data_IF_302913075084
#
_entry.id   IF_302913075084
#
_cell.length_a   1.000
_cell.length_b   1.000
_cell.length_c   1.000
_cell.angle_alpha   90.00
_cell.angle_beta   90.00
_cell.angle_gamma   90.00
#
_symmetry.space_group_name_H-M   'P 1'
#
loop_
_entity.id
_entity.type
_entity.pdbx_description
1 polymer ?
#
# COMPACT_ATOMS: atom_id res chain seq x y z
N UNK A 1 13.17 15.92 -6.89
CA UNK A 1 11.67 15.71 -6.70
C UNK A 1 11.11 15.20 -5.51
N UNK A 2 10.72 16.29 -4.04
CA UNK A 2 10.69 15.84 -2.92
C UNK A 2 9.28 14.79 -3.27
N UNK A 3 9.40 13.72 -2.50
CA UNK A 3 8.43 12.15 -2.49
C UNK A 3 7.21 13.27 -1.45
N UNK A 4 7.21 14.18 -0.88
CA UNK A 4 6.23 14.55 0.05
C UNK A 4 5.40 15.32 -0.74
N UNK A 5 5.63 15.62 -1.98
CA UNK A 5 4.73 16.08 -3.41
C UNK A 5 3.76 14.60 -3.25
N UNK A 6 4.05 13.37 -3.14
CA UNK A 6 2.60 12.83 -4.06
C UNK A 6 2.10 12.30 -2.40
N UNK A 7 2.82 12.60 -1.51
CA UNK A 7 1.75 11.69 -0.02
C UNK A 7 0.41 12.21 0.22
N UNK A 8 0.15 11.09 0.94
CA UNK A 8 -1.48 11.21 0.98
C UNK A 8 -1.51 11.18 2.71
N UNK A 9 -1.33 12.55 3.18
CA UNK A 9 -1.41 12.19 4.66
C UNK A 9 -1.78 11.47 5.89
N UNK A 10 -2.19 11.32 6.73
CA UNK A 10 -2.19 10.23 7.45
C UNK A 10 -3.19 10.44 7.62
N UNK A 11 -4.77 11.48 7.76
CA UNK A 11 -4.93 12.10 8.75
C UNK A 11 -6.49 11.47 6.83
N UNK A 12 -5.96 11.55 5.92
CA UNK A 12 -6.85 10.73 4.78
C UNK A 12 -6.54 9.48 4.74
N UNK A 13 -5.85 8.74 5.22
CA UNK A 13 -6.04 7.26 4.75
C UNK A 13 -6.26 6.41 5.36
N UNK A 14 -7.15 5.33 4.95
CA UNK A 14 -7.52 4.21 5.62
C UNK A 14 -6.57 3.04 6.55
N UNK A 15 -6.19 2.88 7.91
CA UNK A 15 -5.59 2.27 8.31
C UNK A 15 -7.15 1.38 9.61
N UNK A 16 -5.94 -0.09 9.85
CA UNK A 16 -6.45 -0.72 10.77
C UNK A 16 -5.73 -0.69 11.48
N UNK A 17 -6.02 -1.26 13.32
CA UNK A 17 -5.27 -1.25 14.27
C UNK A 17 -4.70 -2.44 14.50
N UNK A 18 -3.26 -2.96 14.97
CA UNK A 18 -2.69 -3.97 15.32
C UNK A 18 -3.96 -4.71 16.42
N UNK A 19 -4.89 -4.11 17.14
CA UNK A 19 -5.90 -4.98 17.74
C UNK A 19 -7.03 -5.28 16.83
N UNK A 20 -7.53 -5.07 15.98
CA UNK A 20 -8.54 -5.25 14.63
C UNK A 20 -8.64 -6.68 14.53
N UNK A 21 -9.82 -7.50 14.60
CA UNK A 21 -9.82 -8.56 13.96
C UNK A 21 -10.09 -8.70 12.79
N UNK A 22 -9.75 -10.41 12.15
CA UNK A 22 -9.85 -10.46 10.64
C UNK A 22 -11.26 -9.72 10.25
N UNK A 23 -12.30 -10.07 10.83
CA UNK A 23 -13.96 -9.32 10.71
C UNK A 23 -13.97 -7.83 10.30
N UNK A 24 -13.30 -7.04 11.10
CA UNK A 24 -13.31 -5.67 11.02
C UNK A 24 -12.47 -5.32 10.16
N UNK A 25 -10.95 -5.98 10.03
CA UNK A 25 -10.18 -5.59 8.71
C UNK A 25 -10.86 -6.13 7.19
N UNK A 26 -11.42 -7.12 6.89
CA UNK A 26 -12.08 -7.83 6.06
C UNK A 26 -13.37 -6.49 5.65
N UNK A 27 -14.01 -6.05 6.67
CA UNK A 27 -14.73 -5.16 6.14
C UNK A 27 -14.52 -3.43 5.68
N UNK A 28 -13.31 -3.25 6.36
CA UNK A 28 -12.37 -2.17 6.03
C UNK A 28 -12.40 -2.57 4.24
N UNK A 29 -11.65 -3.19 4.35
CA UNK A 29 -11.31 -3.87 2.61
C UNK A 29 -12.22 -3.38 1.68
N UNK A 30 -13.51 -4.43 2.24
CA UNK A 30 -14.53 -4.70 0.71
C UNK A 30 -15.37 -2.90 1.16
N UNK A 31 -15.52 -2.13 2.59
CA UNK A 31 -15.80 -1.14 1.90
C UNK A 31 -15.56 0.13 1.35
N UNK A 32 -14.39 -0.03 1.35
CA UNK A 32 -13.30 0.81 0.41
C UNK A 32 -12.64 0.13 -1.17
N UNK A 33 -13.15 -1.20 -0.75
CA UNK A 33 -12.72 -1.79 -2.20
C UNK A 33 -11.37 -1.44 -2.24
N UNK A 34 -10.73 -1.73 -1.28
CA UNK A 34 -9.44 -1.88 -0.95
C UNK A 34 -8.22 -3.18 -1.33
N UNK A 35 -7.22 -3.82 -1.84
CA UNK A 35 -6.67 -5.02 -1.66
C UNK A 35 -5.79 -5.33 -0.84
N UNK A 36 -5.50 -4.04 0.00
CA UNK A 36 -4.49 -3.43 1.06
C UNK A 36 -4.72 -2.83 1.42
N UNK A 37 -4.35 -2.82 3.31
CA UNK A 37 -4.23 -1.62 4.00
C UNK A 37 -3.41 -1.82 4.76
N UNK A 38 -2.71 -0.80 5.42
CA UNK A 38 -1.43 -0.44 6.24
C UNK A 38 -2.35 -0.73 7.88
N UNK A 39 -1.39 -1.36 9.08
CA UNK A 39 -1.34 -1.36 10.07
C UNK A 39 -0.93 -0.77 11.09
N UNK A 40 -1.50 0.36 11.77
CA UNK A 40 -1.17 1.60 12.93
C UNK A 40 -1.49 0.80 14.13
N UNK A 41 -0.37 1.12 15.09
CA UNK A 41 -0.24 0.66 16.55
C UNK A 41 -1.40 2.31 17.04
N UNK A 42 -1.85 1.90 18.53
CA UNK A 42 -1.86 3.36 19.22
C UNK A 42 -1.00 4.30 19.18
N UNK A 43 0.38 4.28 19.34
CA UNK A 43 1.44 5.27 19.24
C UNK A 43 1.72 5.41 17.88
N UNK A 44 1.07 5.39 16.70
CA UNK A 44 1.10 6.08 15.53
C UNK A 44 1.99 5.21 14.73
N UNK A 45 2.78 4.18 15.05
CA UNK A 45 3.44 3.26 14.41
C UNK A 45 2.90 2.37 13.65
N UNK A 46 3.70 2.78 11.95
CA UNK A 46 3.61 1.53 11.23
C UNK A 46 4.11 0.42 11.54
N UNK A 47 3.04 -0.93 11.53
CA UNK A 47 3.23 -2.14 11.95
C UNK A 47 3.77 -3.20 10.64
N UNK A 48 3.36 -2.77 9.36
CA UNK A 48 3.25 -3.47 8.17
C UNK A 48 1.71 -3.16 7.32
N UNK A 49 1.88 -4.34 6.69
CA UNK A 49 0.82 -3.73 5.52
C UNK A 49 -0.18 -5.12 5.44
N UNK A 50 -1.30 -5.21 5.63
CA UNK A 50 -2.05 -6.89 5.17
C UNK A 50 -2.71 -6.86 3.89
N UNK A 51 -2.39 -7.83 3.28
CA UNK A 51 -3.12 -7.89 1.96
C UNK A 51 -4.60 -9.30 1.88
N UNK A 52 -5.11 -8.89 0.83
CA UNK A 52 -6.51 -9.62 0.94
C UNK A 52 -6.19 -10.86 0.60
N UNK A 53 -4.78 -11.68 0.20
CA UNK A 53 -4.36 -12.84 -0.48
C UNK A 53 -3.33 -13.35 1.11
N UNK A 54 -3.12 -12.18 1.84
CA UNK A 54 -2.44 -12.85 2.99
C UNK A 54 -3.73 -14.06 4.17
N UNK A 55 -4.73 -12.90 3.78
CA UNK A 55 -5.81 -13.18 4.62
C UNK A 55 -6.75 -14.61 3.86
N UNK A 56 -6.85 -14.64 2.76
CA UNK A 56 -7.58 -15.52 1.50
C UNK A 56 -6.73 -16.84 2.22
N UNK A 57 -5.04 -16.87 1.83
CA UNK A 57 -4.22 -17.68 2.32
C UNK A 57 -4.53 -18.41 3.54
N UNK A 58 -4.09 -17.74 4.61
CA UNK A 58 -4.21 -18.33 5.98
C UNK A 58 -5.47 -18.82 6.10
N UNK A 59 -6.82 -18.33 6.20
CA UNK A 59 -8.26 -19.15 6.07
C UNK A 59 -7.97 -20.27 5.25
N UNK A 60 -7.68 -20.42 4.18
CA UNK A 60 -7.37 -21.71 3.18
C UNK A 60 -6.30 -22.71 3.89
N UNK A 61 -5.64 -22.53 4.68
CA UNK A 61 -5.04 -23.40 5.23
C UNK A 61 -5.78 -23.83 6.59
N UNK A 62 -6.19 -23.37 6.83
CA UNK A 62 -7.10 -23.66 8.02
C UNK A 62 -8.40 -24.57 7.95
N UNK A 63 -8.50 -24.38 6.09
CA UNK A 63 -9.32 -24.94 5.86
C UNK A 63 -10.92 -24.76 7.08
N UNK A 64 -11.24 -23.30 6.78
CA UNK A 64 -11.82 -22.64 7.39
C UNK A 64 -12.56 -21.06 7.03
N UNK A 65 -13.34 -20.89 6.79
CA UNK A 65 -14.17 -19.45 6.34
C UNK A 65 -15.12 -19.06 7.10
N UNK A 66 -15.18 -20.05 8.55
CA UNK A 66 -16.00 -20.01 9.94
C UNK A 66 -15.98 -18.52 10.26
N UNK A 67 -17.33 -17.79 10.32
CA UNK A 67 -17.50 -16.52 11.38
C UNK A 67 -16.69 -16.29 12.63
N UNK A 68 -16.67 -17.72 13.57
CA UNK A 68 -16.35 -17.55 14.41
C UNK A 68 -14.77 -17.57 14.39
N UNK A 69 -13.96 -18.10 13.36
CA UNK A 69 -12.56 -17.82 12.94
C UNK A 69 -12.26 -16.22 12.80
N UNK A 70 -13.13 -15.74 11.75
CA UNK A 70 -13.33 -14.31 11.51
C UNK A 70 -13.59 -13.28 12.65
N UNK A 71 -13.57 -13.61 13.78
CA UNK A 71 -14.15 -12.65 14.83
C UNK A 71 -13.05 -12.88 15.95
N UNK A 72 -12.68 -14.51 15.82
CA UNK A 72 -11.79 -14.24 16.82
C UNK A 72 -10.20 -14.54 16.03
N UNK A 73 -9.82 -14.38 15.25
CA UNK A 73 -8.15 -13.99 14.67
C UNK A 73 -8.10 -12.48 15.11
N UNK A 74 -6.93 -12.16 15.51
CA UNK A 74 -6.45 -11.04 15.19
C UNK A 74 -5.52 -10.72 14.19
N UNK A 75 -5.83 -9.56 13.83
CA UNK A 75 -4.57 -9.29 12.20
C UNK A 75 -3.51 -9.87 12.71
N UNK A 76 -2.97 -9.40 13.64
CA UNK A 76 -1.61 -10.02 13.57
C UNK A 76 -1.18 -11.00 13.70
N UNK A 77 -1.93 -11.83 13.83
CA UNK A 77 -1.82 -13.34 13.45
C UNK A 77 -1.36 -13.88 12.50
N UNK A 78 -2.05 -13.17 11.36
CA UNK A 78 -2.09 -13.58 10.05
C UNK A 78 -0.50 -13.33 9.49
N UNK A 79 -0.05 -14.63 9.26
CA UNK A 79 1.55 -14.47 8.29
C UNK A 79 1.37 -13.40 7.05
N UNK A 80 1.99 -12.20 6.89
CA UNK A 80 2.14 -11.70 5.31
C UNK A 80 2.95 -12.30 4.78
N UNK A 81 2.57 -12.60 3.95
CA UNK A 81 3.61 -13.72 2.11
C UNK A 81 4.71 -12.53 1.47
N UNK A 82 4.37 -11.36 1.80
CA UNK A 82 5.59 -10.52 1.45
C UNK A 82 5.84 -9.83 2.14
N UNK A 83 6.76 -8.96 2.63
CA UNK A 83 7.01 -7.38 3.10
C UNK A 83 6.57 -6.33 2.51
N UNK A 84 6.23 -5.32 2.81
CA UNK A 84 6.66 -4.65 2.33
C UNK A 84 7.05 -2.93 2.91
N UNK A 85 7.92 -2.59 1.87
CA UNK A 85 9.21 -1.38 1.83
C UNK A 85 8.85 -0.29 2.57
N UNK A 86 8.92 0.58 3.33
CA UNK A 86 8.66 1.91 3.33
C UNK A 86 9.76 3.17 2.86
N UNK A 87 8.84 3.72 3.09
CA UNK A 87 9.86 5.15 2.74
C UNK A 87 10.04 6.24 3.78
N UNK A 88 11.30 6.53 3.91
CA UNK A 88 11.79 7.91 4.71
C UNK A 88 11.37 9.73 3.92
N UNK A 89 10.85 10.37 4.87
CA UNK A 89 10.52 11.64 4.30
C UNK A 89 11.36 12.26 3.33
N UNK A 90 12.63 12.29 3.67
CA UNK A 90 13.90 12.40 2.60
C UNK A 90 14.24 11.48 1.96
N UNK A 91 13.46 10.04 1.52
CA UNK A 91 13.57 9.31 0.09
C UNK A 91 13.67 10.16 -0.98
N UNK A 92 14.90 9.88 -2.07
CA UNK A 92 14.45 10.16 -3.57
C UNK A 92 13.24 9.40 -4.33
N UNK A 93 13.11 10.33 -5.27
CA UNK A 93 11.60 9.34 -6.26
C UNK A 93 11.88 8.09 -7.41
N UNK A 94 13.31 7.76 -7.42
CA UNK A 94 14.04 6.89 -7.99
C UNK A 94 13.68 5.35 -7.49
N UNK A 95 13.93 5.88 -5.83
CA UNK A 95 13.83 4.50 -5.01
C UNK A 95 12.66 4.68 -4.43
N UNK A 96 11.94 5.36 -4.67
CA UNK A 96 10.39 5.01 -4.58
C UNK A 96 9.64 4.63 -5.96
N UNK A 97 10.21 4.91 -6.75
CA UNK A 97 9.88 4.45 -8.46
C UNK A 97 10.06 2.74 -8.33
N UNK A 98 10.90 2.35 -7.87
CA UNK A 98 11.34 1.31 -7.86
C UNK A 98 10.45 0.25 -6.92
N UNK A 99 10.36 0.71 -5.68
CA UNK A 99 9.58 0.18 -5.27
C UNK A 99 8.11 0.05 -5.26
N UNK A 100 7.78 0.91 -5.83
CA UNK A 100 5.72 1.43 -6.41
C UNK A 100 5.65 -0.15 -7.97
N UNK A 101 7.01 -1.23 -8.21
CA UNK A 101 7.03 -1.64 -9.22
C UNK A 101 6.03 -2.92 -9.05
N UNK A 102 6.21 -2.98 -7.52
CA UNK A 102 5.53 -4.22 -6.46
C UNK A 102 4.78 -3.86 -5.79
N UNK A 103 4.65 -2.83 -5.21
CA UNK A 103 3.75 -2.03 -4.21
C UNK A 103 3.09 -1.36 -4.36
N UNK A 104 1.55 -1.39 -4.29
CA UNK A 104 0.23 -0.36 -4.37
C UNK A 104 0.44 0.74 -3.92
N UNK A 105 1.16 0.71 -3.07
CA UNK A 105 1.56 1.96 -1.83
C UNK A 105 2.88 1.77 -1.48
N UNK A 106 3.03 2.98 -1.14
CA UNK A 106 4.42 2.97 -0.39
C UNK A 106 4.19 3.80 0.65
N UNK A 107 4.15 3.01 2.22
CA UNK A 107 4.08 3.65 3.65
C UNK A 107 5.58 4.52 3.92
N UNK A 108 5.07 5.76 4.20
CA UNK A 108 5.73 6.90 4.71
C UNK A 108 5.76 7.12 6.07
N UNK A 109 6.95 6.46 6.97
CA UNK A 109 7.30 6.94 8.15
C UNK A 109 8.26 8.00 8.11
N UNK A 110 8.71 8.23 9.65
CA UNK A 110 9.37 9.27 10.05
C UNK A 110 10.54 8.79 10.75
N UNK A 111 11.99 9.32 11.33
CA UNK A 111 13.17 8.37 11.89
C UNK A 111 12.52 8.00 13.29
N UNK A 112 10.99 8.00 13.68
CA UNK A 112 10.58 7.49 15.05
C UNK A 112 9.55 6.49 14.67
N UNK A 113 9.79 5.64 13.14
CA UNK A 113 8.93 4.78 12.84
C UNK A 113 7.63 5.39 12.77
N UNK A 114 7.44 6.47 13.16
CA UNK A 114 5.87 7.03 13.05
C UNK A 114 5.19 7.25 11.42
N UNK A 115 4.27 6.68 11.36
CA UNK A 115 3.20 6.72 10.15
C UNK A 115 2.87 7.86 10.30
N UNK A 116 3.30 8.82 8.61
CA UNK A 116 2.84 10.18 8.07
C UNK A 116 1.83 9.92 7.51
N UNK A 117 1.84 8.87 6.86
CA UNK A 117 1.39 8.93 5.17
C UNK A 117 1.32 8.08 4.27
N UNK A 118 0.75 7.62 2.76
CA UNK A 118 0.97 6.80 2.28
C UNK A 118 1.22 7.86 0.83
N UNK A 119 2.26 7.00 -0.21
CA UNK A 119 2.55 7.40 -1.58
C UNK A 119 2.06 6.50 -2.09
N UNK A 120 0.75 6.65 -3.06
CA UNK A 120 -0.18 5.25 -4.39
C UNK A 120 0.90 5.77 -5.77
N UNK A 121 0.77 4.06 -5.82
CA UNK A 121 1.52 3.83 -7.08
C UNK A 121 0.39 4.28 -8.10
N UNK A 122 -0.62 4.81 -8.30
CA UNK A 122 -1.76 5.60 -9.26
C UNK A 122 -1.21 6.96 -8.85
N UNK A 123 -0.70 7.69 -8.41
CA UNK A 123 -1.02 9.12 -7.99
C UNK A 123 0.74 9.67 -8.82
N UNK A 124 1.33 8.28 -8.67
CA UNK A 124 3.30 8.49 -9.26
C UNK A 124 2.76 8.06 -10.43
N UNK A 125 1.92 7.52 -11.07
CA UNK A 125 1.86 6.92 -12.58
C UNK A 125 1.08 7.66 -13.22
N UNK A 126 -0.44 8.75 -12.28
CA UNK A 126 -0.94 9.65 -12.81
C UNK A 126 -0.09 10.67 -13.32
N UNK A 127 0.98 11.55 -12.81
CA UNK A 127 1.77 12.75 -12.58
C UNK A 127 2.76 12.28 -13.74
N UNK A 128 3.31 11.12 -13.95
CA UNK A 128 4.43 10.66 -14.77
C UNK A 128 3.18 10.71 -16.51
N UNK A 129 2.01 10.33 -16.29
CA UNK A 129 1.11 10.50 -17.35
C UNK A 129 1.23 11.96 -17.80
N UNK A 130 0.45 12.39 -16.93
CA UNK A 130 0.32 13.98 -17.34
C UNK A 130 1.86 14.48 -17.84
N UNK A 131 2.91 14.28 -17.60
CA UNK A 131 4.46 15.41 -17.73
C UNK A 131 4.80 14.30 -19.32
N UNK A 132 4.39 13.58 -19.59
CA UNK A 132 4.76 12.60 -20.60
C UNK A 132 3.62 13.11 -21.86
N UNK A 133 2.20 13.31 -21.34
CA UNK A 133 1.50 13.69 -22.39
C UNK A 133 1.43 15.69 -22.69
N UNK A 134 1.87 16.19 -21.85
CA UNK A 134 2.45 17.80 -21.99
C UNK A 134 3.25 17.67 -23.10
N UNK A 135 4.43 17.17 -22.79
CA UNK A 135 5.27 16.36 -24.41
C UNK A 135 5.23 15.52 -25.28
N UNK A 136 4.71 16.29 -25.89
CA UNK A 136 3.91 15.62 -27.26
C UNK A 136 5.60 14.79 -28.28
N UNK A 137 6.34 15.25 -27.97
CA UNK A 137 7.64 14.27 -28.64
C UNK A 137 8.05 13.61 -28.07
N UNK A 138 7.27 13.04 -26.74
CA UNK A 138 7.91 12.15 -25.88
C UNK A 138 6.70 10.57 -25.81
N UNK A 139 6.18 11.39 -26.11
CA UNK A 139 4.56 10.32 -26.49
C UNK A 139 5.15 9.84 -27.79
N UNK A 140 5.03 10.29 -28.86
CA UNK A 140 5.49 9.63 -30.10
C UNK A 140 6.76 8.21 -30.00
N UNK A 141 7.66 9.01 -29.50
CA UNK A 141 8.72 7.92 -29.01
C UNK A 141 8.45 6.78 -28.36
N UNK A 142 7.69 7.05 -27.02
CA UNK A 142 7.65 6.04 -26.44
C UNK A 142 6.40 4.74 -26.96
N UNK A 143 5.73 5.31 -27.88
CA UNK A 143 4.43 4.50 -28.45
C UNK A 143 5.10 3.84 -29.22
N UNK A 144 6.47 4.17 -30.04
CA UNK A 144 6.89 4.12 -30.87
C UNK A 144 8.28 2.14 -30.80
N UNK A 145 8.74 2.67 -29.65
CA UNK A 145 9.46 1.52 -28.93
C UNK A 145 8.79 0.65 -28.18
N UNK A 146 7.40 0.73 -28.44
CA UNK A 146 6.61 -0.11 -27.71
C UNK A 146 5.86 -1.44 -28.63
N UNK A 147 5.82 -0.52 -29.93
CA UNK A 147 4.77 -1.43 -30.94
C UNK A 147 6.40 -2.45 -32.07
N UNK A 148 7.48 -2.51 -31.07
CA UNK A 148 8.30 -3.34 -32.13
C UNK A 148 8.50 -4.53 -31.02
N UNK A 149 7.92 -4.59 -30.32
CA UNK A 149 8.10 -5.90 -29.58
C UNK A 149 7.43 -6.93 -29.74
#
# INVERSE_FOLDING_TARGET
MNIMFFITPKKDVVSVSDKDNLKTVLKTLRDHKFTSVPIINTEGNYLGTVKEGDILWYLYQKDSFDDKIIERTNIMEIPRRSSNITAKVDANVEDLLHILISQNFVPAIDDSNIFIGIIKRRDVISYAYDKIKSDDVYMKDFFKSGAKK
#
